data_IF_383875701141
#
_entry.id   IF_383875701141
#
_cell.length_a   1.000
_cell.length_b   1.000
_cell.length_c   1.000
_cell.angle_alpha   90.00
_cell.angle_beta   90.00
_cell.angle_gamma   90.00
#
_symmetry.space_group_name_H-M   'P 1'
#
loop_
_entity.id
_entity.type
_entity.pdbx_description
1 polymer ?
#
# COMPACT_ATOMS: atom_id res chain seq x y z
N UNK A 1 36.59 38.87 -31.22
CA UNK A 1 35.47 39.25 -30.71
C UNK A 1 34.81 37.30 -30.89
N UNK A 2 35.19 36.52 -31.98
CA UNK A 2 34.66 35.57 -31.96
C UNK A 2 35.08 34.66 -30.96
N UNK A 3 35.65 34.26 -30.09
CA UNK A 3 36.62 33.63 -29.12
C UNK A 3 34.76 33.79 -27.27
N UNK A 4 34.91 35.32 -27.68
CA UNK A 4 33.26 35.44 -26.41
C UNK A 4 32.28 35.06 -26.75
N UNK A 5 31.82 34.70 -27.84
CA UNK A 5 30.39 34.11 -28.00
C UNK A 5 31.23 32.60 -28.10
N UNK A 6 31.73 32.01 -28.54
CA UNK A 6 31.66 30.69 -28.71
C UNK A 6 31.83 30.01 -26.48
N UNK A 7 32.13 31.12 -25.73
CA UNK A 7 32.24 30.72 -24.40
C UNK A 7 31.31 31.02 -23.81
N UNK A 8 30.15 32.34 -24.48
CA UNK A 8 28.75 32.15 -23.62
C UNK A 8 27.97 30.82 -24.07
N UNK A 9 27.96 30.67 -25.45
CA UNK A 9 27.44 29.51 -25.73
C UNK A 9 27.27 28.48 -25.24
N UNK A 10 28.90 28.00 -24.85
CA UNK A 10 29.00 26.56 -24.21
C UNK A 10 28.34 27.03 -23.00
N UNK A 11 28.46 27.79 -22.04
CA UNK A 11 28.12 27.87 -20.68
C UNK A 11 26.42 27.94 -20.56
N UNK A 12 25.93 28.47 -21.54
CA UNK A 12 24.30 28.46 -21.75
C UNK A 12 23.80 26.62 -21.75
N UNK A 13 24.73 26.40 -22.31
CA UNK A 13 24.46 24.87 -23.00
C UNK A 13 24.84 23.60 -21.96
N UNK A 14 26.18 24.15 -21.22
CA UNK A 14 26.17 23.23 -20.10
C UNK A 14 25.25 23.74 -18.71
N UNK A 15 24.54 24.91 -18.57
CA UNK A 15 23.49 25.29 -17.58
C UNK A 15 21.89 24.37 -18.19
N UNK A 16 21.65 24.55 -19.27
CA UNK A 16 20.75 23.59 -19.71
C UNK A 16 20.85 22.36 -18.87
N UNK A 17 21.67 21.66 -19.75
CA UNK A 17 22.14 19.85 -19.67
C UNK A 17 22.13 19.55 -17.92
N UNK A 18 22.86 20.67 -17.26
CA UNK A 18 22.69 20.71 -15.85
C UNK A 18 21.39 20.59 -15.11
N UNK A 19 20.23 21.50 -15.30
CA UNK A 19 18.74 21.74 -15.10
C UNK A 19 18.44 20.47 -15.74
N UNK A 20 18.53 20.17 -16.81
CA UNK A 20 17.83 18.90 -17.58
C UNK A 20 17.92 17.64 -16.32
N UNK A 21 19.09 17.25 -16.19
CA UNK A 21 19.72 16.17 -15.33
C UNK A 21 18.86 16.12 -13.83
N UNK A 22 19.02 17.87 -13.17
CA UNK A 22 18.44 17.88 -12.11
C UNK A 22 16.98 17.12 -12.07
N UNK A 23 16.02 17.60 -13.13
CA UNK A 23 14.88 17.32 -12.98
C UNK A 23 14.47 16.02 -13.04
N UNK A 24 15.22 14.94 -14.00
CA UNK A 24 15.30 13.86 -13.85
C UNK A 24 14.97 12.93 -12.76
N UNK A 25 15.78 13.61 -12.07
CA UNK A 25 16.93 12.63 -11.06
C UNK A 25 15.46 12.75 -9.21
N UNK A 26 14.33 14.18 -9.63
CA UNK A 26 13.57 14.70 -8.96
C UNK A 26 12.37 13.48 -8.98
N UNK A 27 12.36 13.30 -10.42
CA UNK A 27 10.83 12.91 -10.78
C UNK A 27 11.02 11.39 -10.14
N UNK A 28 12.00 10.42 -10.16
CA UNK A 28 12.23 9.07 -9.92
C UNK A 28 12.33 9.10 -8.71
N UNK A 29 12.76 9.74 -7.78
CA UNK A 29 12.61 9.43 -6.50
C UNK A 29 11.24 9.71 -5.98
N UNK A 30 10.63 10.87 -6.71
CA UNK A 30 8.97 10.93 -6.08
C UNK A 30 8.23 9.60 -6.74
N UNK A 31 8.16 8.93 -7.62
CA UNK A 31 7.85 7.73 -8.49
C UNK A 31 8.22 6.35 -7.18
N UNK A 32 9.26 6.65 -6.91
CA UNK A 32 9.90 5.53 -5.94
C UNK A 32 8.94 5.85 -4.80
N UNK A 33 8.76 7.11 -3.72
CA UNK A 33 8.07 6.84 -2.83
C UNK A 33 7.01 6.32 -2.77
N UNK A 34 6.21 7.00 -3.98
CA UNK A 34 4.53 6.93 -4.09
C UNK A 34 4.27 5.14 -4.50
N UNK A 35 5.27 4.63 -5.48
CA UNK A 35 5.35 3.19 -5.11
C UNK A 35 5.46 2.41 -3.63
N UNK A 36 6.35 2.92 -3.00
CA UNK A 36 6.29 2.71 -1.57
C UNK A 36 5.09 2.51 -0.84
N UNK A 37 4.41 3.83 -0.93
CA UNK A 37 3.13 3.70 -0.14
C UNK A 37 1.90 3.21 -0.33
N UNK A 38 1.89 2.89 -2.05
CA UNK A 38 1.29 1.71 -2.33
C UNK A 38 1.23 0.54 -1.91
N UNK A 39 2.32 -0.04 -2.06
CA UNK A 39 3.01 -1.18 -1.91
C UNK A 39 2.59 -1.24 -0.31
N UNK A 40 2.98 -0.28 0.94
CA UNK A 40 2.31 -0.30 2.12
C UNK A 40 0.83 -0.52 2.56
N UNK A 41 0.46 0.29 1.59
CA UNK A 41 -1.53 0.62 1.46
C UNK A 41 -1.88 -1.15 1.29
N UNK A 42 -1.63 -1.49 0.00
CA UNK A 42 -1.82 -3.20 -0.45
C UNK A 42 -1.29 -4.22 0.82
N UNK A 43 -0.35 -4.30 2.01
CA UNK A 43 -0.14 -4.88 2.94
C UNK A 43 -1.11 -4.54 3.96
N UNK A 44 -1.41 -3.56 4.16
CA UNK A 44 -2.25 -2.90 5.08
C UNK A 44 -3.50 -3.68 4.69
N UNK A 45 -4.32 -3.35 3.86
CA UNK A 45 -5.55 -3.90 3.41
C UNK A 45 -4.96 -5.60 3.69
N UNK A 46 -4.54 -6.33 2.80
CA UNK A 46 -4.38 -7.53 3.07
C UNK A 46 -3.89 -7.82 4.83
N UNK A 47 -2.84 -7.24 5.86
CA UNK A 47 -3.19 -7.32 7.25
C UNK A 47 -4.64 -7.29 7.75
N UNK A 48 -5.46 -6.30 7.32
CA UNK A 48 -6.75 -6.31 7.64
C UNK A 48 -7.88 -7.08 7.44
N UNK A 49 -7.42 -7.89 6.07
CA UNK A 49 -8.72 -8.35 5.46
C UNK A 49 -8.12 -10.00 6.50
N UNK A 50 -6.87 -10.45 6.89
CA UNK A 50 -6.54 -11.68 7.57
C UNK A 50 -7.02 -10.87 9.07
N UNK A 51 -6.99 -9.79 9.39
CA UNK A 51 -7.65 -9.96 10.76
C UNK A 51 -8.86 -10.07 11.28
N UNK A 52 -9.82 -9.43 10.19
CA UNK A 52 -11.06 -10.03 10.44
C UNK A 52 -12.09 -11.11 10.23
N UNK A 53 -11.02 -12.10 9.01
CA UNK A 53 -10.96 -13.38 9.00
C UNK A 53 -10.88 -14.28 10.60
N UNK A 54 -9.63 -13.57 11.36
CA UNK A 54 -8.94 -14.28 12.52
C UNK A 54 -10.38 -13.91 13.68
N UNK A 55 -10.31 -12.47 13.43
CA UNK A 55 -11.84 -12.33 13.99
C UNK A 55 -12.73 -13.20 14.24
N UNK A 56 -13.30 -13.54 13.12
CA UNK A 56 -14.78 -14.68 12.69
C UNK A 56 -14.13 -15.56 13.23
N UNK A 57 -12.85 -16.30 12.88
CA UNK A 57 -12.92 -17.77 13.40
C UNK A 57 -12.39 -17.52 14.98
N UNK A 58 -12.30 -16.34 15.69
CA UNK A 58 -11.90 -16.65 16.98
C UNK A 58 -13.41 -16.73 17.93
N UNK A 59 -14.67 -16.06 17.10
CA UNK A 59 -15.95 -15.70 17.56
C UNK A 59 -16.64 -17.68 17.72
N UNK A 60 -16.34 -17.70 16.24
CA UNK A 60 -16.62 -19.37 16.08
C UNK A 60 -16.29 -20.07 17.14
N UNK A 61 -14.84 -20.08 17.18
CA UNK A 61 -14.18 -20.81 18.17
C UNK A 61 -14.87 -20.70 19.98
N UNK A 62 -15.04 -19.82 20.05
CA UNK A 62 -15.84 -19.53 21.47
C UNK A 62 -17.39 -19.53 21.46
N UNK A 63 -17.63 -19.86 20.16
CA UNK A 63 -19.19 -19.90 20.33
C UNK A 63 -19.70 -21.80 20.28
N UNK A 64 -18.53 -22.11 20.20
CA UNK A 64 -17.89 -24.18 19.73
C UNK A 64 -18.09 -24.57 21.16
N UNK A 65 -16.97 -23.52 22.00
CA UNK A 65 -16.54 -24.03 23.40
C UNK A 65 -17.48 -23.67 24.10
N UNK A 66 -18.41 -22.76 24.30
CA UNK A 66 -19.80 -22.52 24.89
C UNK A 66 -20.09 -24.13 25.12
N UNK A 67 -20.24 -24.38 26.37
CA UNK A 67 -20.69 -25.57 26.93
C UNK A 67 -22.47 -25.05 27.65
N UNK A 68 -22.85 -24.53 27.33
CA UNK A 68 -24.54 -23.59 27.65
C UNK A 68 -24.92 -23.57 25.66
N UNK A 69 -26.18 -24.52 26.38
CA UNK A 69 -26.94 -24.00 24.70
C UNK A 69 -27.10 -22.64 24.26
N UNK A 70 -26.48 -22.73 23.17
CA UNK A 70 -26.79 -21.68 22.29
C UNK A 70 -28.06 -20.95 21.98
N UNK A 71 -28.36 -19.64 21.76
CA UNK A 71 -29.72 -19.33 22.06
C UNK A 71 -30.23 -19.49 20.29
N UNK A 72 -31.39 -18.80 19.85
CA UNK A 72 -31.35 -19.43 18.59
C UNK A 72 -30.34 -17.98 17.45
N UNK A 73 -30.38 -17.30 17.86
CA UNK A 73 -29.75 -16.14 17.24
C UNK A 73 -28.01 -16.68 17.24
N UNK A 74 -27.61 -16.97 18.05
CA UNK A 74 -25.99 -18.03 18.34
C UNK A 74 -26.65 -19.06 17.27
N UNK A 75 -26.90 -19.38 17.46
CA UNK A 75 -27.11 -20.51 16.31
C UNK A 75 -26.96 -20.58 15.05
N UNK A 76 -27.81 -19.67 14.81
CA UNK A 76 -28.01 -18.77 13.46
C UNK A 76 -26.88 -18.16 13.12
N UNK A 77 -25.77 -17.26 13.55
CA UNK A 77 -24.74 -16.41 13.43
C UNK A 77 -23.31 -17.86 13.58
N UNK A 78 -23.51 -19.04 14.10
CA UNK A 78 -22.70 -19.84 14.01
C UNK A 78 -22.45 -20.45 12.58
N UNK A 79 -23.61 -20.91 12.13
CA UNK A 79 -24.07 -21.49 11.11
C UNK A 79 -23.75 -20.93 9.73
N UNK A 80 -24.12 -18.90 9.82
CA UNK A 80 -23.23 -18.09 8.59
C UNK A 80 -22.22 -17.82 8.54
N UNK A 81 -21.55 -18.20 10.03
CA UNK A 81 -20.03 -17.82 10.03
C UNK A 81 -19.64 -19.46 9.35
N UNK A 82 -19.80 -20.62 9.38
CA UNK A 82 -19.70 -21.51 8.96
C UNK A 82 -19.84 -21.92 7.56
N UNK A 83 -21.09 -21.11 7.15
CA UNK A 83 -20.87 -20.80 5.56
C UNK A 83 -20.24 -20.35 4.81
N UNK A 84 -19.76 -19.08 5.34
CA UNK A 84 -18.89 -17.69 4.52
C UNK A 84 -17.29 -17.94 4.74
N UNK A 85 -17.02 -19.24 5.46
CA UNK A 85 -15.45 -19.05 5.70
C UNK A 85 -15.19 -20.31 4.95
N UNK A 86 -15.86 -21.71 4.45
CA UNK A 86 -15.92 -22.84 4.09
C UNK A 86 -16.21 -22.77 2.83
#
# INVERSE_FOLDING_TARGET
MMRRINQVHRTKEYNTIQAAKARGKKTLVEENSLNDFQFMWDIKQMDLAQKERLSKLSLLDFLIVKKEPLAEYEEALKKKLISEDM
#
